data_IF_660477731945
#
_entry.id   IF_660477731945
#
_cell.length_a   1.000
_cell.length_b   1.000
_cell.length_c   1.000
_cell.angle_alpha   90.00
_cell.angle_beta   90.00
_cell.angle_gamma   90.00
#
_symmetry.space_group_name_H-M   'P 1'
#
loop_
_entity.id
_entity.type
_entity.pdbx_description
1 polymer ?
#
# COMPACT_ATOMS: atom_id res chain seq x y z
N UNK A 1 -25.47 14.03 -1.95
CA UNK A 1 -25.13 15.89 -2.26
C UNK A 1 -24.53 16.14 -2.65
N UNK A 2 -23.87 16.39 -3.61
CA UNK A 2 -22.82 16.84 -4.71
C UNK A 2 -23.44 16.43 -5.90
N UNK A 3 -24.76 16.03 -6.57
CA UNK A 3 -25.16 15.20 -7.62
C UNK A 3 -24.26 14.28 -8.47
N UNK A 4 -23.32 13.40 -7.56
CA UNK A 4 -22.24 12.82 -8.00
C UNK A 4 -22.97 11.01 -7.55
N UNK A 5 -23.16 10.33 -9.11
CA UNK A 5 -23.09 8.88 -8.65
C UNK A 5 -22.25 8.05 -9.13
N UNK A 6 -21.61 7.54 -8.16
CA UNK A 6 -20.54 6.69 -8.36
C UNK A 6 -21.15 5.14 -9.25
N UNK A 7 -20.31 4.73 -10.27
CA UNK A 7 -20.55 3.38 -10.25
C UNK A 7 -19.07 2.48 -10.35
N UNK A 8 -19.17 1.17 -9.44
CA UNK A 8 -18.53 0.67 -9.16
C UNK A 8 -17.81 -0.63 -9.87
N UNK A 9 -16.35 -0.52 -10.59
CA UNK A 9 -16.19 -2.02 -11.13
C UNK A 9 -15.62 -2.64 -10.09
N UNK A 10 -16.06 -3.88 -10.22
CA UNK A 10 -15.63 -5.27 -9.70
C UNK A 10 -15.11 -6.41 -10.43
N UNK A 11 -14.26 -7.14 -10.14
CA UNK A 11 -14.27 -8.51 -10.86
C UNK A 11 -15.20 -10.03 -10.25
N UNK A 12 -15.76 -9.44 -9.16
CA UNK A 12 -16.78 -10.39 -8.37
C UNK A 12 -17.89 -9.41 -7.66
N UNK A 13 -19.15 -10.07 -7.76
CA UNK A 13 -20.10 -9.95 -7.10
C UNK A 13 -19.78 -10.10 -5.17
N UNK A 14 -19.23 -9.21 -4.68
CA UNK A 14 -18.95 -9.08 -3.29
C UNK A 14 -20.13 -7.90 -2.59
N UNK A 15 -20.32 -8.32 -1.50
CA UNK A 15 -20.95 -7.43 -0.52
C UNK A 15 -21.00 -5.91 -0.53
N UNK A 16 -19.61 -5.68 -0.55
CA UNK A 16 -19.01 -3.91 -0.77
C UNK A 16 -19.82 -3.07 -1.98
N UNK A 17 -20.03 -4.13 -3.43
CA UNK A 17 -20.51 -3.40 -4.47
C UNK A 17 -22.03 -3.13 -4.48
N UNK A 18 -22.57 -3.99 -3.47
CA UNK A 18 -24.18 -3.49 -3.66
C UNK A 18 -24.45 -2.80 -2.58
N UNK A 19 -23.91 -1.74 -2.48
CA UNK A 19 -24.53 -0.56 -2.21
C UNK A 19 -25.29 0.63 -2.83
N UNK A 20 -27.07 0.57 -2.06
CA UNK A 20 -27.95 1.42 -2.49
C UNK A 20 -27.29 2.98 -2.84
N UNK A 21 -26.03 3.49 -3.01
CA UNK A 21 -25.42 5.03 -2.97
C UNK A 21 -24.28 4.92 -4.80
N UNK A 22 -24.36 3.59 -5.14
CA UNK A 22 -23.93 3.65 -6.30
C UNK A 22 -24.41 2.68 -7.27
N UNK A 23 -24.30 2.37 -8.37
CA UNK A 23 -24.23 1.66 -9.41
C UNK A 23 -23.19 0.56 -9.70
N UNK A 24 -23.28 -0.82 -10.14
CA UNK A 24 -21.99 -1.83 -9.99
C UNK A 24 -22.45 -2.62 -11.00
N UNK A 25 -21.12 -2.98 -11.82
CA UNK A 25 -21.05 -3.60 -12.49
C UNK A 25 -19.43 -4.52 -12.57
N UNK A 26 -20.16 -6.05 -12.19
CA UNK A 26 -19.34 -7.38 -12.07
C UNK A 26 -18.73 -7.58 -13.73
N UNK A 27 -17.47 -7.58 -13.85
CA UNK A 27 -16.86 -7.47 -14.60
C UNK A 27 -15.45 -8.54 -14.18
N UNK A 28 -15.77 -9.74 -14.87
CA UNK A 28 -14.62 -10.91 -14.74
C UNK A 28 -13.31 -10.25 -14.93
N UNK A 29 -12.01 -9.89 -13.97
CA UNK A 29 -11.20 -9.85 -14.95
C UNK A 29 -10.24 -8.31 -14.70
N UNK A 30 -11.15 -7.26 -14.11
CA UNK A 30 -11.27 -6.18 -13.96
C UNK A 30 -10.17 -5.88 -14.12
N UNK A 31 -9.46 -6.41 -13.16
CA UNK A 31 -8.09 -6.16 -12.31
C UNK A 31 -6.66 -6.33 -13.32
N UNK A 32 -7.19 -6.67 -14.38
CA UNK A 32 -6.12 -6.86 -15.47
C UNK A 32 -6.46 -6.00 -16.41
N UNK A 33 -5.06 -5.47 -17.04
CA UNK A 33 -5.17 -4.22 -18.15
C UNK A 33 -5.56 -4.86 -19.09
N UNK A 34 -5.90 -5.82 -19.55
CA UNK A 34 -6.53 -6.22 -20.77
C UNK A 34 -7.82 -5.88 -20.82
N UNK A 35 -8.41 -6.34 -19.79
CA UNK A 35 -10.09 -6.37 -19.66
C UNK A 35 -10.62 -5.07 -19.11
N UNK A 36 -9.74 -4.20 -18.19
CA UNK A 36 -9.77 -2.57 -17.94
C UNK A 36 -9.78 -1.86 -18.74
N UNK A 37 -8.72 -1.83 -19.46
CA UNK A 37 -8.31 -0.44 -20.59
C UNK A 37 -9.36 -0.26 -21.19
N UNK A 38 -9.82 -1.40 -21.82
CA UNK A 38 -10.95 -1.15 -23.16
C UNK A 38 -12.18 -0.94 -22.58
N UNK A 39 -12.79 -1.76 -21.31
CA UNK A 39 -13.74 -1.26 -20.54
C UNK A 39 -13.99 0.32 -20.24
N UNK A 40 -12.73 0.86 -19.14
CA UNK A 40 -12.79 1.82 -19.49
C UNK A 40 -13.19 3.08 -20.02
N UNK A 41 -12.17 2.76 -21.62
CA UNK A 41 -12.37 3.78 -22.73
C UNK A 41 -14.07 3.60 -23.02
N UNK A 42 -14.54 2.65 -23.22
CA UNK A 42 -16.02 2.34 -23.44
C UNK A 42 -17.21 2.97 -22.36
N UNK A 43 -16.90 2.95 -21.18
CA UNK A 43 -17.52 3.45 -19.79
C UNK A 43 -17.29 5.02 -20.28
N UNK A 44 -15.89 5.62 -20.40
CA UNK A 44 -15.49 7.31 -20.32
C UNK A 44 -16.37 7.16 -21.73
N UNK A 45 -16.60 6.77 -23.15
CA UNK A 45 -17.21 7.53 -24.13
C UNK A 45 -18.83 7.27 -23.73
N UNK A 46 -19.38 6.39 -23.07
CA UNK A 46 -20.71 6.38 -22.66
C UNK A 46 -21.22 8.10 -21.78
N UNK A 47 -20.42 8.14 -20.89
CA UNK A 47 -20.38 9.23 -19.74
C UNK A 47 -19.83 9.86 -20.96
N UNK A 48 -19.28 10.61 -21.46
CA UNK A 48 -18.93 11.89 -22.19
C UNK A 48 -20.19 11.99 -23.22
N UNK A 49 -20.69 11.18 -24.43
CA UNK A 49 -22.08 10.85 -24.88
C UNK A 49 -22.80 11.55 -24.19
N UNK A 50 -22.95 11.26 -22.84
CA UNK A 50 -23.66 11.54 -21.78
C UNK A 50 -24.22 12.86 -21.21
N UNK A 51 -22.96 14.05 -21.37
CA UNK A 51 -22.88 15.10 -20.64
C UNK A 51 -22.05 14.89 -19.65
N UNK A 52 -21.42 14.11 -18.96
CA UNK A 52 -21.04 13.68 -18.00
C UNK A 52 -19.40 14.08 -17.91
N UNK A 53 -18.73 14.68 -16.67
CA UNK A 53 -17.11 14.44 -16.71
C UNK A 53 -17.01 13.14 -15.83
N UNK A 54 -16.35 12.11 -16.71
CA UNK A 54 -15.97 10.99 -15.92
C UNK A 54 -14.49 11.18 -14.83
N UNK A 55 -14.97 10.82 -13.56
CA UNK A 55 -13.92 10.83 -12.53
C UNK A 55 -13.47 9.42 -12.03
N UNK A 56 -12.35 9.42 -11.87
CA UNK A 56 -11.98 7.71 -11.80
C UNK A 56 -10.98 7.56 -10.67
N UNK A 57 -11.53 6.79 -9.72
CA UNK A 57 -10.87 6.66 -8.67
C UNK A 57 -10.09 4.79 -8.51
N UNK A 58 -9.14 4.25 -8.44
CA UNK A 58 -8.51 2.60 -7.95
C UNK A 58 -9.01 2.38 -6.18
N UNK A 59 -10.02 2.02 -6.26
CA UNK A 59 -9.90 1.44 -4.97
C UNK A 59 -8.80 0.10 -4.36
N UNK A 60 -7.60 0.72 -3.78
CA UNK A 60 -6.45 -0.06 -3.69
C UNK A 60 -5.04 0.08 -4.20
N UNK A 61 -4.38 -0.38 -3.77
CA UNK A 61 -2.85 0.02 -4.23
C UNK A 61 -2.84 -0.73 -5.27
N UNK A 62 -3.24 -2.11 -6.14
CA UNK A 62 -3.19 -2.91 -7.34
C UNK A 62 -3.96 -1.46 -8.45
N UNK A 63 -5.12 -1.23 -8.08
CA UNK A 63 -5.48 -0.16 -8.83
C UNK A 63 -5.15 1.21 -9.15
N UNK A 64 -4.54 1.55 -7.90
CA UNK A 64 -3.62 2.74 -8.06
C UNK A 64 -2.70 2.85 -9.07
N UNK A 65 -2.00 1.48 -9.17
CA UNK A 65 -1.16 1.31 -10.12
C UNK A 65 -1.25 1.03 -10.99
N UNK A 66 -2.21 0.43 -11.17
CA UNK A 66 -3.08 -0.01 -12.70
C UNK A 66 -3.35 1.06 -13.60
N UNK A 67 -3.89 2.35 -13.05
CA UNK A 67 -4.44 3.56 -13.38
C UNK A 67 -3.15 4.21 -13.63
N UNK A 68 -2.13 4.31 -12.62
CA UNK A 68 -1.00 5.69 -13.10
C UNK A 68 0.41 4.61 -14.09
N UNK A 69 -0.09 3.54 -14.13
CA UNK A 69 1.02 2.84 -15.48
C UNK A 69 0.24 3.41 -16.31
N UNK A 70 -1.17 3.48 -17.06
CA UNK A 70 -1.60 3.51 -18.12
C UNK A 70 -2.01 5.11 -18.17
N UNK A 71 -2.15 5.93 -17.34
CA UNK A 71 -2.51 7.26 -16.96
C UNK A 71 -2.34 8.03 -18.24
N UNK A 72 -1.51 8.30 -19.35
CA UNK A 72 -1.93 8.68 -20.56
C UNK A 72 -2.77 8.22 -21.63
N UNK A 73 -3.37 6.82 -21.60
CA UNK A 73 -4.06 6.51 -22.28
C UNK A 73 -5.73 6.75 -21.35
N UNK A 74 -5.82 6.48 -20.12
CA UNK A 74 -6.82 6.66 -19.22
C UNK A 74 -7.45 8.17 -19.54
N UNK A 75 -6.77 9.13 -19.40
CA UNK A 75 -6.72 10.56 -19.44
C UNK A 75 -7.15 10.84 -20.69
N UNK A 76 -7.13 10.33 -21.45
CA UNK A 76 -7.87 10.69 -22.90
C UNK A 76 -9.43 10.68 -22.19
N UNK A 77 -10.12 10.28 -21.61
CA UNK A 77 -11.36 10.09 -21.03
C UNK A 77 -11.79 10.61 -19.81
N UNK A 78 -11.30 10.10 -19.09
CA UNK A 78 -11.14 10.44 -17.44
C UNK A 78 -10.13 11.54 -16.72
N UNK A 79 -10.89 12.25 -16.17
CA UNK A 79 -9.80 12.69 -14.92
C UNK A 79 -9.49 11.75 -13.97
N UNK A 80 -8.25 11.66 -13.53
CA UNK A 80 -7.67 10.91 -12.36
C UNK A 80 -6.73 11.37 -11.71
N UNK A 81 -6.91 11.32 -10.25
CA UNK A 81 -6.12 12.23 -9.49
C UNK A 81 -4.72 11.49 -8.88
N UNK A 82 -4.39 10.49 -10.16
CA UNK A 82 -2.60 9.89 -9.28
C UNK A 82 -1.99 10.33 -9.85
N UNK A 83 -0.53 9.97 -9.57
CA UNK A 83 1.09 10.66 -9.87
C UNK A 83 1.38 9.74 -10.78
N UNK A 84 2.19 10.29 -11.51
CA UNK A 84 3.13 10.01 -12.37
C UNK A 84 3.26 8.28 -12.33
N UNK A 85 3.68 7.09 -13.16
CA UNK A 85 3.58 5.89 -12.80
C UNK A 85 5.45 5.83 -11.53
N UNK A 86 6.55 6.44 -12.53
CA UNK A 86 7.80 6.53 -11.87
C UNK A 86 7.64 6.76 -10.30
N UNK A 87 7.19 8.17 -10.14
CA UNK A 87 7.22 8.83 -8.63
C UNK A 87 6.18 7.67 -7.80
N UNK A 88 4.75 7.33 -8.40
CA UNK A 88 4.30 6.20 -7.78
C UNK A 88 4.80 4.99 -6.99
N UNK A 89 5.74 4.44 -8.13
CA UNK A 89 6.44 3.01 -8.07
C UNK A 89 7.61 3.43 -6.96
N UNK A 90 8.29 4.43 -6.96
CA UNK A 90 9.53 4.82 -5.69
C UNK A 90 9.08 5.02 -4.47
N UNK A 91 7.63 5.60 -4.49
CA UNK A 91 7.35 5.96 -3.28
C UNK A 91 6.69 4.38 -2.31
N UNK A 92 5.84 3.58 -3.53
CA UNK A 92 5.47 2.71 -3.17
C UNK A 92 6.26 1.19 -2.82
N UNK A 93 7.60 0.81 -3.17
CA UNK A 93 8.34 0.14 -3.31
C UNK A 93 9.41 0.61 -1.52
N UNK A 94 9.17 0.21 -0.38
CA UNK A 94 9.47 -0.18 0.92
C UNK A 94 11.14 0.60 0.99
N UNK A 95 12.02 -0.13 0.22
CA UNK A 95 13.41 0.21 -0.33
C UNK A 95 13.36 1.48 -0.70
N UNK A 96 13.09 2.07 -2.11
CA UNK A 96 12.85 3.14 -2.28
C UNK A 96 12.25 4.54 -1.45
N UNK A 97 11.57 3.87 -0.83
CA UNK A 97 10.63 4.95 0.06
C UNK A 97 11.92 5.33 1.22
N UNK A 98 12.03 4.32 1.74
CA UNK A 98 13.18 4.85 2.89
C UNK A 98 14.93 5.08 2.16
N UNK A 99 15.25 5.30 1.12
CA UNK A 99 15.51 5.72 0.12
C UNK A 99 15.65 7.47 0.41
N UNK A 100 15.02 7.69 -0.17
CA UNK A 100 13.67 8.85 -0.37
C UNK A 100 14.09 9.71 0.98
N UNK A 101 13.76 9.13 2.41
CA UNK A 101 13.55 9.49 3.38
C UNK A 101 14.61 10.26 4.00
N UNK A 102 16.08 9.30 3.59
CA UNK A 102 17.32 9.67 4.07
C UNK A 102 17.63 11.04 3.02
N UNK A 103 17.36 10.71 1.93
CA UNK A 103 17.75 11.87 0.73
C UNK A 103 16.98 13.67 1.05
N UNK A 104 16.06 13.36 2.13
CA UNK A 104 15.28 14.37 2.20
C UNK A 104 15.31 14.61 3.92
N UNK A 105 16.32 13.67 4.42
CA UNK A 105 15.93 14.29 5.87
C UNK A 105 14.68 13.78 6.94
N UNK A 106 13.80 12.91 6.17
CA UNK A 106 12.77 12.28 6.85
C UNK A 106 13.17 11.29 7.78
N UNK A 107 12.88 11.48 9.33
CA UNK A 107 13.08 9.82 10.39
C UNK A 107 12.12 9.06 9.77
N UNK A 108 12.86 8.07 9.82
CA UNK A 108 12.70 6.36 9.42
C UNK A 108 12.63 5.29 10.23
N UNK A 109 12.51 4.61 11.01
CA UNK A 109 13.05 3.19 11.92
C UNK A 109 14.41 2.79 11.48
N UNK A 110 14.85 2.52 11.86
CA UNK A 110 16.70 2.11 11.82
C UNK A 110 16.39 0.70 10.52
N UNK A 111 16.75 0.42 9.51
CA UNK A 111 16.71 -0.81 8.50
C UNK A 111 17.53 -1.27 8.45
N UNK A 112 17.67 -2.75 7.72
CA UNK A 112 18.51 -3.45 7.34
C UNK A 112 18.18 -4.16 6.56
N UNK A 113 18.46 -4.64 5.01
CA UNK A 113 17.89 -5.50 3.75
C UNK A 113 18.55 -6.78 4.39
N UNK A 114 18.15 -7.94 4.00
CA UNK A 114 18.61 -9.22 3.84
C UNK A 114 18.04 -10.14 2.49
N UNK A 115 19.08 -10.42 1.71
CA UNK A 115 18.88 -10.87 0.56
C UNK A 115 18.41 -12.91 0.13
N UNK A 116 17.12 -12.52 0.39
CA UNK A 116 17.06 -13.95 0.68
C UNK A 116 16.53 -15.23 -1.31
N UNK A 117 17.11 -14.27 -1.79
CA UNK A 117 17.64 -15.20 -3.00
C UNK A 117 19.10 -15.59 -3.11
N UNK A 118 20.03 -14.63 -1.87
CA UNK A 118 21.35 -15.20 -2.02
C UNK A 118 21.20 -16.70 -0.92
N UNK A 119 21.41 -17.40 -1.16
CA UNK A 119 21.31 -18.65 -0.32
C UNK A 119 22.70 -19.12 0.42
N UNK A 120 23.56 -18.04 0.16
CA UNK A 120 25.07 -18.17 1.05
C UNK A 120 25.28 -17.08 1.92
N UNK A 121 24.76 -16.17 2.12
CA UNK A 121 24.49 -14.50 2.66
C UNK A 121 24.31 -14.91 4.41
N UNK A 122 24.76 -14.72 5.23
CA UNK A 122 24.50 -14.17 6.52
C UNK A 122 23.84 -13.43 6.96
N UNK A 123 23.17 -13.61 7.87
CA UNK A 123 22.77 -12.47 8.88
C UNK A 123 23.32 -11.76 9.33
N UNK A 124 23.08 -10.17 8.65
CA UNK A 124 23.75 -9.28 9.24
C UNK A 124 22.76 -7.88 9.53
N UNK A 125 22.48 -8.17 10.90
CA UNK A 125 21.40 -7.00 11.95
C UNK A 125 21.70 -6.05 11.92
N UNK A 126 22.83 -5.54 11.28
CA UNK A 126 22.79 -3.89 12.13
C UNK A 126 23.07 -3.68 12.85
N UNK A 127 23.79 -4.64 14.26
CA UNK A 127 23.83 -4.69 15.55
C UNK A 127 22.50 -3.71 15.98
N UNK A 128 21.73 -4.63 15.71
CA UNK A 128 20.18 -3.60 16.60
C UNK A 128 20.13 -4.09 17.83
N UNK A 129 19.69 -3.74 18.53
CA UNK A 129 18.81 -3.87 19.65
C UNK A 129 17.42 -4.64 19.73
N UNK A 130 17.18 -5.70 20.09
CA UNK A 130 15.73 -6.60 20.17
C UNK A 130 14.98 -6.19 21.37
N UNK A 131 13.67 -6.56 20.74
CA UNK A 131 12.99 -6.78 19.62
C UNK A 131 13.46 -5.81 18.37
N UNK A 132 13.06 -6.54 17.11
CA UNK A 132 13.08 -5.97 16.14
C UNK A 132 12.02 -6.52 15.09
N UNK A 133 11.34 -6.05 14.40
CA UNK A 133 10.80 -6.48 13.08
C UNK A 133 10.95 -6.74 11.62
N UNK A 134 10.37 -8.17 11.45
CA UNK A 134 11.19 -8.62 10.49
C UNK A 134 9.91 -8.59 9.54
N UNK A 135 9.66 -8.08 7.96
CA UNK A 135 9.26 -8.50 7.19
C UNK A 135 9.09 -8.27 5.68
N UNK A 136 8.27 -9.13 4.56
CA UNK A 136 8.68 -9.33 3.59
C UNK A 136 8.76 -7.79 2.77
N UNK A 137 9.45 -7.48 1.81
CA UNK A 137 9.51 -6.25 0.81
C UNK A 137 8.67 -6.30 0.22
N UNK A 138 8.32 -7.79 -0.36
CA UNK A 138 7.64 -7.77 -1.71
C UNK A 138 6.22 -8.81 -1.21
N UNK A 139 5.37 -8.02 -0.59
CA UNK A 139 3.47 -8.84 -0.69
C UNK A 139 3.09 -9.79 -1.73
N UNK A 140 3.50 -9.69 -3.02
CA UNK A 140 3.17 -10.77 -3.62
C UNK A 140 3.63 -12.14 -3.61
N UNK A 141 5.37 -11.71 -3.52
CA UNK A 141 6.00 -12.40 -3.88
C UNK A 141 5.82 -13.59 -2.49
N UNK A 142 5.91 -12.86 -1.69
CA UNK A 142 5.45 -13.54 -0.10
C UNK A 142 4.20 -14.68 -0.08
N UNK A 143 3.24 -14.34 -0.50
CA UNK A 143 2.35 -14.75 -0.36
C UNK A 143 2.16 -16.44 -1.12
N UNK A 144 3.05 -16.50 -2.43
CA UNK A 144 3.51 -17.58 -2.62
C UNK A 144 4.86 -18.48 -2.24
N UNK A 145 5.86 -18.15 -1.12
CA UNK A 145 6.48 -18.32 0.02
C UNK A 145 5.78 -19.54 0.72
N UNK A 146 5.07 -20.22 0.83
CA UNK A 146 4.91 -21.53 1.49
C UNK A 146 5.32 -22.19 2.51
N UNK A 147 5.69 -21.85 3.71
CA UNK A 147 6.52 -22.03 5.06
C UNK A 147 5.49 -21.99 5.94
N UNK A 148 6.14 -23.13 6.78
CA UNK A 148 5.41 -23.11 8.27
C UNK A 148 5.48 -21.76 9.08
N UNK A 149 4.74 -21.47 9.92
CA UNK A 149 4.63 -19.98 10.69
C UNK A 149 4.67 -18.81 9.76
N UNK A 150 4.36 -19.02 8.66
CA UNK A 150 4.30 -17.43 7.43
C UNK A 150 3.20 -16.48 8.39
N UNK A 151 3.41 -15.65 8.50
CA UNK A 151 3.26 -14.34 8.62
C UNK A 151 3.88 -13.08 8.16
N UNK A 152 2.93 -12.23 8.22
CA UNK A 152 2.87 -10.92 7.18
C UNK A 152 4.51 -9.51 8.00
N UNK A 153 4.33 -10.10 9.59
CA UNK A 153 5.02 -9.30 9.97
C UNK A 153 5.61 -10.22 11.12
N UNK A 154 6.87 -10.24 11.67
CA UNK A 154 7.61 -11.30 12.62
C UNK A 154 8.25 -9.90 13.87
N UNK A 155 7.71 -10.46 14.97
CA UNK A 155 8.48 -9.24 16.35
C UNK A 155 9.62 -10.76 16.80
N UNK A 156 10.95 -10.22 16.55
CA UNK A 156 12.26 -11.34 16.68
C UNK A 156 12.51 -10.60 17.89
N UNK A 157 12.71 -11.33 18.78
CA UNK A 157 13.19 -11.00 20.17
C UNK A 157 14.78 -11.47 20.25
N UNK A 158 15.21 -11.88 19.14
CA UNK A 158 16.87 -12.34 19.60
C UNK A 158 17.38 -12.58 18.33
N UNK A 159 19.19 -12.35 17.98
CA UNK A 159 19.86 -13.10 16.46
C UNK A 159 19.51 -13.98 16.13
N UNK A 160 19.18 -15.31 17.40
CA UNK A 160 19.16 -16.59 16.85
C UNK A 160 17.86 -16.53 16.18
N UNK A 161 16.30 -15.93 16.54
CA UNK A 161 15.41 -16.22 16.10
C UNK A 161 15.29 -15.78 14.35
N UNK A 162 16.50 -14.52 14.09
CA UNK A 162 16.38 -13.63 12.70
C UNK A 162 17.15 -15.25 12.17
N UNK A 163 17.81 -15.53 12.81
CA UNK A 163 18.79 -16.12 11.52
C UNK A 163 17.91 -17.74 11.25
N UNK A 164 17.72 -18.25 12.34
CA UNK A 164 16.45 -19.14 11.99
C UNK A 164 15.44 -18.85 10.76
N UNK A 165 14.97 -17.36 11.22
CA UNK A 165 13.86 -17.33 10.23
C UNK A 165 14.61 -16.88 8.24
N UNK A 166 15.56 -16.57 8.71
CA UNK A 166 16.62 -15.72 7.77
C UNK A 166 16.51 -17.33 6.99
N UNK A 167 17.10 -17.83 7.40
CA UNK A 167 17.82 -19.59 6.84
C UNK A 167 16.56 -20.02 6.67
N UNK A 168 15.40 -20.09 6.86
CA UNK A 168 13.69 -21.08 6.73
C UNK A 168 13.82 -20.09 5.67
N UNK A 169 13.97 -18.86 4.96
CA UNK A 169 13.40 -18.34 3.70
C UNK A 169 14.26 -18.24 2.72
N UNK A 170 15.56 -18.36 3.21
CA UNK A 170 16.39 -19.01 2.13
C UNK A 170 16.37 -20.70 1.59
N UNK A 171 15.53 -21.28 2.37
CA UNK A 171 15.04 -22.56 1.85
C UNK A 171 13.94 -22.66 1.00
N UNK A 172 12.95 -21.39 0.51
CA UNK A 172 11.89 -21.39 0.16
C UNK A 172 11.80 -20.47 -1.57
N UNK A 173 10.86 -20.42 -2.22
CA UNK A 173 11.06 -19.71 -3.20
C UNK A 173 10.92 -18.43 -3.18
N UNK A 174 10.94 -17.58 -2.04
CA UNK A 174 10.99 -16.30 -1.56
C UNK A 174 12.50 -15.57 -2.10
N UNK A 175 12.76 -15.06 -2.89
CA UNK A 175 13.72 -14.42 -3.71
C UNK A 175 14.00 -13.26 -3.34
N UNK A 176 13.71 -12.27 -2.76
CA UNK A 176 13.44 -10.98 -2.60
C UNK A 176 13.75 -10.66 -1.20
N UNK A 177 13.75 -9.47 -0.92
CA UNK A 177 14.27 -9.06 0.49
C UNK A 177 13.92 -9.29 2.07
N UNK A 178 14.46 -9.51 2.40
CA UNK A 178 13.68 -9.49 4.49
C UNK A 178 14.02 -8.10 5.04
N UNK A 179 13.07 -7.31 5.27
CA UNK A 179 13.26 -5.85 5.43
C UNK A 179 13.27 -6.22 6.98
N UNK A 180 14.44 -5.83 8.32
CA UNK A 180 14.74 -5.66 9.55
C UNK A 180 14.61 -4.47 9.71
N UNK A 181 14.09 -4.26 10.61
CA UNK A 181 13.64 -3.02 11.07
C UNK A 181 13.60 -2.94 12.71
N UNK A 182 14.18 -1.85 13.23
CA UNK A 182 14.30 -1.30 14.78
C UNK A 182 12.71 -1.10 15.26
N UNK A 183 12.39 -1.94 16.35
CA UNK A 183 10.94 -2.18 16.75
C UNK A 183 10.62 -0.37 17.84
N UNK A 184 9.83 -0.03 17.43
CA UNK A 184 9.31 1.47 17.75
C UNK A 184 8.30 1.14 19.05
N UNK A 185 8.63 0.76 20.26
CA UNK A 185 7.52 0.49 21.27
C UNK A 185 6.71 1.27 21.39
N UNK A 186 5.41 0.87 21.36
CA UNK A 186 3.79 1.44 21.61
C UNK A 186 2.88 0.22 21.48
N UNK A 187 1.48 0.55 22.03
CA UNK A 187 0.18 -0.08 21.39
C UNK A 187 -0.66 0.54 20.35
N UNK A 188 -1.57 0.14 19.95
CA UNK A 188 -1.67 0.44 18.81
C UNK A 188 -2.04 2.60 18.59
N UNK A 189 -2.63 2.76 20.07
CA UNK A 189 -3.61 4.12 20.21
C UNK A 189 -2.40 5.09 20.32
N UNK A 190 -0.67 4.87 20.02
CA UNK A 190 0.65 5.64 19.51
C UNK A 190 0.67 5.93 18.34
N UNK A 191 -0.22 4.56 17.48
CA UNK A 191 -0.17 4.94 15.94
C UNK A 191 -1.17 6.42 15.25
N UNK A 192 -0.09 7.28 15.02
CA UNK A 192 -0.85 8.46 14.03
C UNK A 192 -0.99 7.51 12.28
N UNK A 193 -2.16 8.39 11.88
CA UNK A 193 -2.60 8.68 10.31
C UNK A 193 -2.66 10.17 9.97
N UNK A 194 -1.75 10.48 8.97
CA UNK A 194 -2.46 11.84 8.30
C UNK A 194 -2.50 11.01 6.68
N UNK A 195 -3.82 11.52 6.49
CA UNK A 195 -4.18 11.50 5.27
C UNK A 195 -4.58 13.10 4.26
N UNK A 196 -3.64 12.86 3.28
CA UNK A 196 -3.17 14.21 2.80
C UNK A 196 -3.91 14.20 0.72
N UNK A 197 -4.31 15.14 0.26
CA UNK A 197 -5.02 15.40 -0.50
C UNK A 197 -3.81 16.54 -1.40
N UNK A 198 -2.99 16.13 -2.34
CA UNK A 198 -2.68 17.45 -2.87
C UNK A 198 -2.67 17.91 -3.78
N UNK A 199 -2.56 19.64 -4.23
CA UNK A 199 -3.03 19.71 -6.38
C UNK A 199 -1.83 18.93 -7.18
N UNK A 200 -2.09 19.63 -7.97
CA UNK A 200 -0.95 19.84 -9.17
C UNK A 200 0.19 19.93 -8.91
N UNK A 201 0.00 21.55 -8.12
CA UNK A 201 1.32 22.22 -7.72
C UNK A 201 2.24 21.38 -6.08
N UNK A 202 1.57 20.04 -5.76
CA UNK A 202 2.23 19.68 -4.42
C UNK A 202 1.73 20.27 -3.48
N UNK A 203 0.66 21.40 -3.21
CA UNK A 203 0.20 21.97 -2.26
C UNK A 203 -0.95 21.45 -1.28
N UNK A 204 -0.93 21.30 -0.45
CA UNK A 204 -2.11 20.44 0.28
C UNK A 204 -3.49 21.25 0.62
N UNK A 205 -4.50 20.75 -0.23
CA UNK A 205 -5.84 21.26 -0.23
C UNK A 205 -6.58 20.49 1.07
N UNK A 206 -6.10 19.26 1.35
CA UNK A 206 -7.20 18.78 2.41
C UNK A 206 -6.07 17.65 3.34
N UNK A 207 -6.46 18.24 4.34
CA UNK A 207 -5.88 16.87 5.23
C UNK A 207 -6.12 16.76 6.53
N UNK A 208 -6.48 15.65 7.17
CA UNK A 208 -6.92 15.34 8.49
C UNK A 208 -5.96 13.98 8.73
N UNK A 209 -6.12 14.18 10.04
CA UNK A 209 -5.10 13.18 11.28
C UNK A 209 -5.97 12.66 11.88
N UNK A 210 -5.24 11.72 12.01
CA UNK A 210 -6.37 10.14 13.27
C UNK A 210 -5.90 9.46 14.00
N UNK A 211 -5.65 8.99 15.10
CA UNK A 211 -5.65 8.05 15.86
C UNK A 211 -6.01 7.04 15.86
N UNK A 212 -5.12 5.64 15.66
CA UNK A 212 -5.63 4.43 15.78
C UNK A 212 -5.76 3.87 17.04
N UNK A 213 -7.41 3.42 17.21
CA UNK A 213 -7.69 2.78 18.42
C UNK A 213 -7.63 1.66 18.48
N UNK A 214 -7.75 0.60 17.34
CA UNK A 214 -7.08 -0.30 17.27
C UNK A 214 -6.87 -0.90 15.96
N UNK A 215 -6.15 -2.06 15.76
CA UNK A 215 -5.37 -2.59 14.56
C UNK A 215 -6.51 -3.89 14.43
N UNK A 216 -5.94 -4.46 12.97
CA UNK A 216 -6.61 -5.75 12.82
C UNK A 216 -4.90 -7.25 13.11
N UNK A 217 -5.69 -7.57 14.01
CA UNK A 217 -4.30 -8.02 14.79
C UNK A 217 -4.34 -9.66 14.01
N UNK A 218 -5.05 -9.99 13.03
CA UNK A 218 -5.30 -11.45 12.29
C UNK A 218 -3.92 -11.27 11.69
N UNK A 219 -3.41 -12.70 11.15
CA UNK A 219 -2.03 -12.41 10.37
C UNK A 219 -1.50 -12.07 9.41
N UNK A 220 -2.96 -11.75 8.34
CA UNK A 220 -2.85 -11.22 7.08
C UNK A 220 -3.23 -9.98 7.10
N UNK A 221 -3.29 -9.35 8.46
CA UNK A 221 -3.95 -7.37 8.01
C UNK A 221 -3.29 -6.96 8.88
N UNK A 222 -2.96 -7.62 10.29
CA UNK A 222 -1.50 -7.14 11.00
C UNK A 222 -1.16 -5.61 10.78
N UNK A 223 -1.00 -4.57 11.04
CA UNK A 223 -0.35 -3.33 10.53
C UNK A 223 -1.71 -2.66 9.83
N UNK A 224 -2.94 -3.22 9.60
CA UNK A 224 -3.76 -2.17 8.99
C UNK A 224 -4.64 -1.82 9.99
N UNK A 225 -5.23 -0.36 10.30
CA UNK A 225 -6.02 0.30 11.12
C UNK A 225 -7.18 -0.42 11.39
N UNK A 226 -8.19 -0.79 11.92
CA UNK A 226 -9.44 -1.28 11.85
C UNK A 226 -10.47 -0.25 12.70
N UNK A 227 -10.05 0.48 13.53
CA UNK A 227 -10.87 1.79 14.03
C UNK A 227 -9.87 2.75 14.35
N UNK A 228 -9.88 4.05 13.63
CA UNK A 228 -9.87 5.34 13.53
C UNK A 228 -10.23 6.16 14.29
N UNK A 229 -9.63 7.30 15.17
CA UNK A 229 -11.00 8.45 15.60
C UNK A 229 -9.74 9.51 15.21
N UNK A 230 -10.58 10.64 14.53
CA UNK A 230 -9.62 11.61 13.80
C UNK A 230 -9.06 12.43 15.68
N UNK A 231 -7.79 12.91 14.98
CA UNK A 231 -7.34 13.85 15.90
C UNK A 231 -6.66 15.09 15.34
N UNK A 232 -6.72 16.40 15.78
CA UNK A 232 -5.82 17.56 15.35
C UNK A 232 -4.43 17.05 15.86
N UNK A 233 -3.42 17.14 15.02
CA UNK A 233 -1.93 16.94 14.72
C UNK A 233 -1.35 17.88 14.71
N UNK A 234 -1.07 18.47 16.16
CA UNK A 234 -0.58 19.84 16.25
C UNK A 234 1.07 20.05 15.93
N UNK A 235 1.63 18.65 15.86
CA UNK A 235 3.18 18.91 14.91
C UNK A 235 3.20 18.78 13.56
N UNK A 236 2.14 19.10 13.41
CA UNK A 236 2.05 18.19 11.58
C UNK A 236 1.42 20.09 10.93
N UNK A 237 0.95 20.81 11.82
CA UNK A 237 0.11 21.78 11.21
C UNK A 237 0.65 23.07 11.44
N UNK A 238 2.37 23.02 11.71
CA UNK A 238 3.49 24.44 12.01
C UNK A 238 4.40 24.07 11.37
N UNK A 239 4.59 23.56 10.71
CA UNK A 239 5.22 23.15 9.53
C UNK A 239 5.11 23.55 8.12
#
# INVERSE_FOLDING_TARGET
AYGVKPIVLASADIKSVRSRFCDYRVIPGIDKPEVCLPELARLGDELIAAGKVPFLVGCGDHYARLVSENKPQIEERWYTPYLDFELLDDITQKERFYEICEEIGVPYPKTVYLDCGDKTATVDDGGFMYPVIAKPSNSAAWHYAEFEGQQKVYLIHSREQLEALYKQLQETTYDKLLIVQEFIPGDDTQIRILSTYLDAAGDPIFMVGGRVMVEDHSPTAIGNPAVIVSEQLDAVSND
#
